data_IF_122098963322
#
_entry.id   IF_122098963322
#
_cell.length_a   1.000
_cell.length_b   1.000
_cell.length_c   1.000
_cell.angle_alpha   90.00
_cell.angle_beta   90.00
_cell.angle_gamma   90.00
#
_symmetry.space_group_name_H-M   'P 1'
#
loop_
_entity.id
_entity.type
_entity.pdbx_description
1 polymer ?
#
# COMPACT_ATOMS: atom_id res chain seq x y z
N UNK A 1 9.91 59.01 -65.22
CA UNK A 1 10.91 58.55 -64.69
C UNK A 1 10.98 58.99 -63.27
N UNK A 2 10.00 58.37 -62.40
CA UNK A 2 9.74 58.93 -61.15
C UNK A 2 9.70 57.55 -60.18
N UNK A 3 10.33 57.20 -59.41
CA UNK A 3 10.38 56.00 -58.44
C UNK A 3 9.30 56.08 -56.99
N UNK A 4 8.44 55.28 -57.54
CA UNK A 4 7.56 54.48 -55.86
C UNK A 4 8.54 53.55 -55.08
N UNK A 5 8.90 54.18 -54.17
CA UNK A 5 9.74 53.42 -53.36
C UNK A 5 8.85 52.72 -52.48
N UNK A 6 8.69 51.49 -52.59
CA UNK A 6 7.80 50.34 -51.39
C UNK A 6 8.68 50.46 -49.86
N UNK A 7 8.35 50.76 -49.12
CA UNK A 7 8.52 50.16 -47.67
C UNK A 7 8.25 49.27 -47.40
N UNK A 8 9.47 48.15 -47.21
CA UNK A 8 8.95 46.42 -46.28
C UNK A 8 8.51 46.80 -45.32
N UNK A 9 7.73 47.05 -44.65
CA UNK A 9 7.53 46.75 -43.03
C UNK A 9 8.01 45.14 -42.61
N UNK A 10 9.80 45.12 -42.33
CA UNK A 10 9.71 44.21 -41.84
C UNK A 10 9.03 43.64 -40.34
N UNK A 11 7.95 42.69 -40.54
CA UNK A 11 7.36 42.12 -38.69
C UNK A 11 8.47 41.92 -38.17
N UNK A 12 9.11 42.49 -37.13
CA UNK A 12 9.98 41.27 -35.84
C UNK A 12 9.19 40.73 -35.45
N UNK A 13 9.13 39.77 -35.86
CA UNK A 13 8.52 38.45 -34.60
C UNK A 13 8.90 37.70 -33.55
N UNK A 14 9.00 38.52 -32.83
CA UNK A 14 9.53 38.92 -31.30
C UNK A 14 8.78 37.47 -30.89
N UNK A 15 9.81 35.92 -31.32
CA UNK A 15 9.92 34.37 -30.33
C UNK A 15 9.88 34.84 -29.20
N UNK A 16 9.30 34.91 -28.25
CA UNK A 16 9.24 35.07 -27.00
C UNK A 16 10.13 33.43 -26.73
N UNK A 17 11.27 33.61 -25.88
CA UNK A 17 11.69 32.04 -25.36
C UNK A 17 10.65 32.16 -24.06
N UNK A 18 9.77 31.42 -24.12
CA UNK A 18 9.10 30.75 -23.09
C UNK A 18 9.97 29.60 -22.38
N UNK A 19 10.88 30.19 -21.66
CA UNK A 19 11.48 29.30 -20.63
C UNK A 19 10.00 28.84 -19.67
N UNK A 20 9.38 27.28 -20.11
CA UNK A 20 8.77 26.60 -19.16
C UNK A 20 9.75 26.39 -17.97
N UNK A 21 9.76 26.92 -16.75
CA UNK A 21 10.02 26.08 -15.51
C UNK A 21 9.19 25.33 -15.35
N UNK A 22 9.97 23.93 -15.42
CA UNK A 22 9.50 22.63 -14.96
C UNK A 22 9.56 23.00 -13.37
N UNK A 23 8.56 22.70 -12.96
CA UNK A 23 8.52 22.83 -11.29
C UNK A 23 9.11 21.12 -10.78
N UNK A 24 10.47 21.35 -10.51
CA UNK A 24 10.99 20.30 -9.68
C UNK A 24 10.14 19.67 -8.73
N UNK A 25 9.22 18.74 -9.18
CA UNK A 25 8.68 17.57 -7.94
C UNK A 25 9.63 17.31 -6.87
N UNK A 26 9.57 17.04 -5.80
CA UNK A 26 10.71 16.21 -4.56
C UNK A 26 10.32 14.23 -5.29
N UNK A 27 11.57 14.32 -6.08
CA UNK A 27 10.98 12.89 -6.55
C UNK A 27 11.36 11.87 -5.61
N UNK A 28 10.29 11.53 -4.58
CA UNK A 28 11.24 10.53 -3.69
C UNK A 28 11.55 9.61 -4.18
N UNK A 29 12.73 8.68 -4.22
CA UNK A 29 13.27 7.76 -4.62
C UNK A 29 13.15 6.53 -3.76
N UNK A 30 12.41 5.67 -4.39
CA UNK A 30 11.99 3.79 -3.83
C UNK A 30 13.62 3.53 -3.49
N UNK A 31 13.70 3.07 -2.35
CA UNK A 31 14.54 1.92 -2.27
C UNK A 31 14.72 0.94 -1.67
N UNK A 32 14.56 -0.16 -2.00
CA UNK A 32 14.61 -1.36 -0.93
C UNK A 32 15.66 -1.35 0.26
N UNK A 33 16.82 -0.88 0.21
CA UNK A 33 17.74 -0.92 0.84
C UNK A 33 17.73 0.53 2.19
N UNK A 34 16.13 1.22 1.89
CA UNK A 34 15.55 1.97 2.94
C UNK A 34 15.95 2.00 4.21
N UNK A 35 17.06 2.03 5.10
CA UNK A 35 17.11 1.93 6.98
C UNK A 35 15.17 1.62 7.30
N UNK A 36 15.34 0.78 8.50
CA UNK A 36 13.94 0.68 9.55
C UNK A 36 15.00 0.25 10.56
N UNK A 37 14.07 0.85 11.18
CA UNK A 37 14.07 0.85 13.23
C UNK A 37 14.48 -0.58 13.67
N UNK A 38 12.86 -1.70 13.32
CA UNK A 38 12.15 -2.45 13.80
C UNK A 38 10.93 -2.94 12.30
N UNK A 39 10.96 -4.28 12.88
CA UNK A 39 9.87 -5.16 12.72
C UNK A 39 8.39 -5.51 13.24
N UNK A 40 7.71 -5.29 13.01
CA UNK A 40 6.53 -5.45 13.67
C UNK A 40 5.81 -7.04 12.96
N UNK A 41 5.39 -7.61 13.76
CA UNK A 41 4.70 -9.19 13.62
C UNK A 41 3.37 -9.41 14.36
N UNK A 42 2.85 -10.15 13.73
CA UNK A 42 1.65 -10.53 14.78
C UNK A 42 1.72 -12.47 14.64
N UNK A 43 1.21 -13.28 16.29
CA UNK A 43 1.60 -13.80 16.28
C UNK A 43 0.01 -15.33 15.65
N UNK A 44 -0.84 -14.53 15.01
CA UNK A 44 -1.43 -15.49 14.35
C UNK A 44 -1.69 -15.41 13.55
N UNK A 45 -0.53 -14.94 12.37
CA UNK A 45 -0.45 -15.07 10.85
C UNK A 45 -0.24 -16.44 10.58
N UNK A 46 -0.66 -16.49 9.40
CA UNK A 46 -0.60 -18.29 8.83
C UNK A 46 1.22 -18.61 8.47
N UNK A 47 1.48 -20.13 8.51
CA UNK A 47 2.69 -20.21 8.61
C UNK A 47 3.17 -20.87 7.20
N UNK A 48 2.39 -21.12 6.54
CA UNK A 48 2.18 -21.38 4.81
C UNK A 48 2.48 -20.72 3.70
N UNK A 49 3.26 -20.83 2.54
CA UNK A 49 3.68 -19.83 2.08
C UNK A 49 5.17 -18.88 1.86
N UNK A 50 5.43 -18.38 0.84
CA UNK A 50 6.70 -17.88 0.86
C UNK A 50 6.75 -16.08 1.17
N UNK A 51 7.53 -15.79 1.97
CA UNK A 51 7.48 -14.44 2.55
C UNK A 51 8.07 -13.70 0.59
N UNK A 52 7.14 -12.59 -0.08
CA UNK A 52 7.74 -11.89 -0.86
C UNK A 52 8.80 -11.06 -0.59
N UNK A 53 8.76 -9.90 -2.04
CA UNK A 53 9.74 -8.62 -1.43
C UNK A 53 9.35 -8.23 -0.37
N UNK A 54 10.35 -7.16 -0.10
CA UNK A 54 9.83 -6.24 0.91
C UNK A 54 9.64 -5.13 -0.54
N UNK A 55 8.75 -3.96 0.25
CA UNK A 55 8.21 -2.67 -0.01
C UNK A 55 8.54 -2.38 0.99
N UNK A 56 9.16 -0.71 0.61
CA UNK A 56 9.48 0.12 0.98
C UNK A 56 9.06 1.85 0.77
N UNK A 57 8.21 2.19 1.42
CA UNK A 57 7.79 3.73 0.85
C UNK A 57 9.01 4.65 1.02
N UNK A 58 8.49 5.36 -0.36
CA UNK A 58 10.05 6.28 -0.58
C UNK A 58 10.25 7.36 0.90
N UNK A 59 11.64 7.58 0.93
CA UNK A 59 12.50 8.03 1.68
C UNK A 59 11.73 9.26 2.23
N UNK A 60 11.58 9.66 3.69
CA UNK A 60 10.75 10.98 3.79
C UNK A 60 9.57 10.69 4.40
N UNK A 61 9.01 9.32 3.60
CA UNK A 61 7.34 9.05 3.80
C UNK A 61 6.74 7.76 4.49
N UNK A 62 5.59 7.71 5.26
CA UNK A 62 5.15 7.19 5.75
C UNK A 62 4.31 6.49 5.23
N UNK A 63 3.43 5.04 5.69
CA UNK A 63 1.74 4.98 5.55
C UNK A 63 0.91 5.26 6.28
N UNK A 64 0.12 6.29 5.76
CA UNK A 64 -0.87 6.88 6.42
C UNK A 64 -2.62 6.39 6.29
N UNK A 65 -2.29 5.19 5.14
CA UNK A 65 -3.25 4.77 4.61
C UNK A 65 -3.38 3.59 4.10
N UNK A 66 -4.01 2.56 4.00
CA UNK A 66 -3.97 1.30 3.29
C UNK A 66 -5.48 1.15 2.05
N UNK A 67 -5.13 0.25 1.69
CA UNK A 67 -6.27 -0.85 0.74
C UNK A 67 -5.59 -2.41 0.55
N UNK A 68 -6.71 -2.93 0.46
CA UNK A 68 -6.91 -4.50 0.65
C UNK A 68 -7.54 -5.08 -0.78
N UNK A 69 -6.79 -6.11 -1.33
CA UNK A 69 -7.22 -7.34 -1.94
C UNK A 69 -7.86 -8.20 -1.86
N UNK A 70 -9.29 -7.82 -2.26
CA UNK A 70 -10.27 -8.99 -1.24
C UNK A 70 -11.04 -9.61 -3.23
N UNK A 71 -11.86 -10.31 -3.03
CA UNK A 71 -12.08 -10.74 -4.26
C UNK A 71 -13.74 -10.63 -3.56
N UNK A 72 -14.49 -10.23 -4.59
CA UNK A 72 -16.47 -9.82 -4.74
C UNK A 72 -16.87 -11.00 -4.09
N UNK A 73 -18.13 -10.72 -3.72
CA UNK A 73 -18.92 -11.57 -3.11
C UNK A 73 -19.35 -12.37 -4.18
N UNK A 74 -19.17 -13.67 -5.08
CA UNK A 74 -19.85 -13.86 -5.57
C UNK A 74 -21.46 -14.37 -5.71
N UNK A 75 -22.02 -14.24 -4.86
CA UNK A 75 -23.70 -14.66 -4.39
C UNK A 75 -23.57 -15.16 -3.22
N UNK A 76 -25.00 -15.29 -2.46
CA UNK A 76 -25.28 -15.44 -1.15
C UNK A 76 -24.74 -16.80 -1.30
N UNK A 77 -24.01 -17.72 -1.76
CA UNK A 77 -23.73 -18.95 -1.36
C UNK A 77 -21.94 -19.60 -1.85
N UNK A 78 -21.37 -18.44 -1.89
CA UNK A 78 -20.20 -18.79 -2.36
C UNK A 78 -18.87 -18.03 -1.40
N UNK A 79 -18.11 -18.43 -0.92
CA UNK A 79 -17.26 -18.29 0.22
C UNK A 79 -16.30 -16.84 -0.33
N UNK A 80 -16.78 -15.61 0.53
CA UNK A 80 -15.94 -14.59 0.60
C UNK A 80 -14.37 -14.85 0.65
N UNK A 81 -13.90 -14.69 -0.31
CA UNK A 81 -12.03 -15.73 -0.13
C UNK A 81 -11.39 -14.29 0.26
N UNK A 82 -10.52 -15.20 1.31
CA UNK A 82 -9.63 -14.65 2.32
C UNK A 82 -8.80 -13.47 1.19
N UNK A 83 -7.94 -12.48 2.28
CA UNK A 83 -7.19 -11.83 2.04
C UNK A 83 -6.10 -11.93 0.96
N UNK A 84 -6.19 -11.32 -0.66
CA UNK A 84 -5.10 -11.64 -1.38
C UNK A 84 -4.03 -10.37 -1.49
N UNK A 85 -4.22 -9.51 -1.02
CA UNK A 85 -2.81 -8.26 -1.18
C UNK A 85 -3.55 -7.28 0.34
N UNK A 86 -2.09 -6.53 0.31
CA UNK A 86 -2.03 -5.52 1.74
C UNK A 86 -1.19 -4.11 0.32
N UNK A 87 -1.97 -3.17 -0.01
CA UNK A 87 -1.22 -2.03 0.04
C UNK A 87 -1.36 -0.46 0.68
N UNK A 88 0.13 0.22 1.27
CA UNK A 88 0.26 1.05 1.96
C UNK A 88 0.10 2.52 1.17
N UNK A 89 0.03 2.97 1.61
CA UNK A 89 -0.01 4.37 0.91
C UNK A 89 0.34 5.65 1.72
N UNK A 90 1.86 5.84 1.03
CA UNK A 90 2.64 6.55 2.21
C UNK A 90 2.69 8.46 1.70
N UNK A 91 2.40 9.29 2.68
CA UNK A 91 2.79 10.74 2.62
C UNK A 91 3.97 11.45 3.32
N UNK A 92 4.63 12.27 2.85
CA UNK A 92 5.28 13.07 3.63
C UNK A 92 4.66 13.45 5.18
N UNK A 93 4.25 14.11 4.85
CA UNK A 93 2.97 14.67 6.08
C UNK A 93 1.03 14.68 6.27
N UNK A 94 1.02 14.73 7.29
CA UNK A 94 -0.44 14.27 7.19
C UNK A 94 -1.23 15.29 6.84
N UNK A 95 -0.97 16.51 6.21
CA UNK A 95 -1.65 17.55 5.60
C UNK A 95 -2.09 17.18 3.71
N UNK A 96 -1.25 16.15 3.48
CA UNK A 96 -1.10 16.25 1.99
C UNK A 96 -1.64 14.46 1.34
N UNK A 97 -3.00 14.17 1.95
CA UNK A 97 -3.40 13.27 1.32
C UNK A 97 -3.45 13.39 0.03
N UNK A 98 -3.44 14.31 -0.89
CA UNK A 98 -3.46 13.92 -2.14
C UNK A 98 -2.20 13.78 -3.09
N UNK A 99 -1.26 13.81 -2.43
CA UNK A 99 0.18 13.67 -2.78
C UNK A 99 0.96 12.50 -2.16
N UNK A 100 0.70 11.21 -2.47
CA UNK A 100 1.16 9.60 -1.93
C UNK A 100 1.41 9.27 -2.73
N UNK A 101 2.13 8.09 -2.34
CA UNK A 101 2.69 7.11 -2.93
C UNK A 101 2.54 5.86 -2.56
N UNK A 102 2.19 4.79 -3.56
CA UNK A 102 1.86 3.73 -2.86
C UNK A 102 2.91 2.51 -2.81
N UNK A 103 2.62 1.62 -2.33
CA UNK A 103 3.66 0.50 -2.00
C UNK A 103 3.06 -0.98 -1.69
N UNK A 104 3.35 -2.01 -1.92
CA UNK A 104 3.08 -3.55 -2.08
C UNK A 104 3.88 -4.64 -2.06
N UNK A 105 3.47 -5.71 -0.94
CA UNK A 105 4.81 -6.82 -1.64
C UNK A 105 3.95 -7.67 -2.64
N UNK A 106 4.25 -8.74 -2.50
CA UNK A 106 3.40 -9.77 -3.40
C UNK A 106 1.91 -9.86 -3.09
N UNK A 107 1.62 -10.26 -3.86
CA UNK A 107 -0.35 -10.22 -3.90
C UNK A 107 -0.78 -11.34 -4.71
N UNK A 108 -2.17 -11.36 -4.02
CA UNK A 108 -2.96 -12.87 -4.62
C UNK A 108 -3.00 -12.25 -6.08
N UNK A 109 -3.11 -13.70 -7.17
CA UNK A 109 -3.60 -12.73 -8.38
C UNK A 109 -5.28 -12.53 -8.45
N UNK A 110 -6.24 -12.99 -7.41
CA UNK A 110 -7.61 -13.03 -7.32
C UNK A 110 -7.90 -11.51 -6.60
N UNK A 111 -9.10 -11.04 -6.65
CA UNK A 111 -9.53 -9.84 -6.30
C UNK A 111 -9.34 -8.39 -6.58
N UNK A 112 -10.05 -7.48 -6.28
CA UNK A 112 -10.08 -6.10 -6.39
C UNK A 112 -9.73 -5.20 -5.24
N UNK A 113 -8.77 -4.48 -5.29
CA UNK A 113 -8.60 -3.05 -4.84
C UNK A 113 -9.53 -2.42 -3.91
N UNK A 114 -10.23 -2.63 -2.41
CA UNK A 114 -10.71 -2.13 -1.51
C UNK A 114 -10.38 -0.11 -2.13
N UNK A 115 -11.31 0.82 -1.83
CA UNK A 115 -11.17 2.09 -1.30
C UNK A 115 -9.65 2.36 -0.45
N UNK A 116 -9.08 3.48 -0.41
CA UNK A 116 -8.47 3.62 0.43
C UNK A 116 -8.62 4.11 1.70
N UNK A 117 -8.26 3.38 2.62
CA UNK A 117 -8.72 3.95 4.37
C UNK A 117 -7.49 4.98 4.63
N UNK A 118 -7.91 5.74 5.00
CA UNK A 118 -7.00 6.93 5.73
C UNK A 118 -6.86 7.33 7.36
N UNK A 119 -6.11 7.04 7.60
CA UNK A 119 -6.08 7.58 8.90
C UNK A 119 -6.94 8.82 9.75
N UNK A 120 -7.68 8.94 10.63
CA UNK A 120 -8.12 10.35 11.07
C UNK A 120 -7.07 11.35 11.02
N UNK A 121 -6.17 10.88 11.89
CA UNK A 121 -4.48 11.68 12.18
C UNK A 121 -3.38 10.63 12.28
N UNK A 122 -2.53 11.17 11.51
CA UNK A 122 -1.05 10.90 11.80
C UNK A 122 -0.88 9.61 10.89
N UNK A 123 0.09 8.69 11.20
CA UNK A 123 0.90 7.82 10.48
C UNK A 123 0.29 6.18 10.93
N UNK A 124 0.39 4.88 10.19
CA UNK A 124 -0.21 3.99 10.84
C UNK A 124 1.15 3.63 11.89
N UNK A 125 0.70 2.83 12.86
CA UNK A 125 2.02 2.89 14.51
C UNK A 125 1.52 1.13 14.66
N UNK A 126 0.55 0.14 14.70
CA UNK A 126 0.29 -1.05 14.54
C UNK A 126 -0.56 -1.83 14.31
N UNK A 127 -0.95 -2.98 14.07
CA UNK A 127 -1.71 -3.58 13.50
C UNK A 127 -1.84 -5.24 14.32
N UNK A 128 -3.15 -5.34 13.80
CA UNK A 128 -3.73 -6.56 14.28
C UNK A 128 -4.82 -7.79 13.16
N UNK A 129 -4.30 -8.86 12.68
CA UNK A 129 -4.85 -9.69 11.77
C UNK A 129 -6.26 -10.59 12.23
N UNK A 130 -6.79 -10.42 11.11
CA UNK A 130 -7.67 -11.21 11.85
C UNK A 130 -8.31 -12.48 10.61
N UNK A 131 -7.68 -13.79 11.80
CA UNK A 131 -7.59 -15.29 11.14
C UNK A 131 -8.60 -16.08 11.29
N UNK A 132 -8.59 -17.02 10.19
CA UNK A 132 -9.40 -18.09 10.71
C UNK A 132 -8.56 -19.37 11.47
N UNK A 133 -8.92 -19.72 12.31
CA UNK A 133 -8.24 -21.28 13.06
C UNK A 133 -8.17 -21.98 12.03
N UNK A 134 -6.75 -22.71 12.20
CA UNK A 134 -7.36 -24.41 11.70
C UNK A 134 -8.15 -24.91 11.62
N UNK A 135 -8.98 -25.52 10.87
CA UNK A 135 -9.93 -26.68 11.28
C UNK A 135 -9.22 -28.10 11.43
N UNK A 136 -8.17 -27.88 11.64
CA UNK A 136 -7.97 -29.60 11.57
C UNK A 136 -6.51 -29.72 10.29
N UNK A 137 -6.90 -31.00 10.48
CA UNK A 137 -5.52 -31.88 8.90
C UNK A 137 -5.60 -31.01 7.57
N UNK A 138 -7.29 -30.35 7.15
CA UNK A 138 -7.17 -30.01 5.68
C UNK A 138 -8.16 -28.93 5.60
N UNK A 139 -7.20 -27.52 6.47
CA UNK A 139 -7.84 -26.25 5.95
C UNK A 139 -7.14 -25.18 6.83
N UNK A 140 -6.54 -24.08 5.61
CA UNK A 140 -5.72 -23.47 6.04
C UNK A 140 -5.90 -21.71 6.84
N UNK A 141 -5.12 -21.58 7.90
CA UNK A 141 -5.12 -20.55 8.64
C UNK A 141 -4.91 -18.95 7.62
N UNK A 142 -5.81 -18.75 6.71
CA UNK A 142 -5.51 -17.52 6.01
C UNK A 142 -6.36 -16.32 6.68
N UNK A 143 -5.35 -14.91 6.41
CA UNK A 143 -5.67 -13.87 6.70
C UNK A 143 -7.02 -13.00 6.02
N UNK A 144 -7.97 -12.98 7.10
CA UNK A 144 -9.26 -12.53 6.43
C UNK A 144 -9.58 -10.66 6.43
N UNK A 145 -8.86 -10.21 7.45
CA UNK A 145 -9.18 -9.01 7.69
C UNK A 145 -7.55 -8.14 8.31
N UNK A 146 -7.37 -6.69 8.52
CA UNK A 146 -6.35 -6.38 9.07
C UNK A 146 -6.97 -4.78 9.54
N UNK A 147 -6.63 -4.61 11.03
CA UNK A 147 -7.07 -3.14 11.60
C UNK A 147 -5.48 -2.74 12.08
N UNK A 148 -5.28 -1.26 11.70
CA UNK A 148 -4.31 -0.54 12.19
C UNK A 148 -4.69 -0.15 13.64
N UNK A 149 -4.04 0.56 14.58
CA UNK A 149 -3.81 2.03 14.88
C UNK A 149 -2.94 2.82 14.47
N UNK A 150 -3.55 3.92 14.32
CA UNK A 150 -3.00 5.15 13.64
C UNK A 150 -2.47 5.81 15.04
N UNK A 151 -1.45 6.94 14.62
CA UNK A 151 -0.91 8.02 15.65
C UNK A 151 -2.05 8.19 16.84
N UNK A 152 -3.19 8.68 15.83
CA UNK A 152 -4.46 9.04 16.96
C UNK A 152 -5.82 8.14 16.16
N UNK A 153 -6.42 7.07 16.89
CA UNK A 153 -7.79 6.51 16.33
C UNK A 153 -7.47 4.88 15.63
N UNK A 154 -8.10 4.31 15.34
CA UNK A 154 -7.54 2.93 14.67
C UNK A 154 -8.59 3.00 13.20
N UNK A 155 -8.08 2.27 12.61
CA UNK A 155 -8.45 2.51 10.76
C UNK A 155 -8.69 0.47 10.64
N UNK A 156 -10.00 0.64 10.36
CA UNK A 156 -10.71 -0.92 10.15
C UNK A 156 -10.22 -1.28 8.73
N UNK A 157 -9.98 -2.20 7.80
CA UNK A 157 -9.63 -2.99 7.00
C UNK A 157 -11.42 -3.38 6.35
N UNK A 158 -11.36 -3.47 5.17
CA UNK A 158 -12.87 -3.91 4.54
C UNK A 158 -12.30 -5.26 3.91
N UNK A 159 -11.87 -6.24 4.55
CA UNK A 159 -12.01 -7.42 4.99
C UNK A 159 -12.87 -8.29 5.20
N UNK A 160 -13.11 -9.67 5.20
CA UNK A 160 -14.19 -10.45 5.57
C UNK A 160 -14.65 -10.65 7.23
N UNK A 161 -15.78 -11.31 7.71
CA UNK A 161 -15.87 -11.41 8.47
C UNK A 161 -15.55 -12.61 9.43
N UNK A 162 -14.69 -13.64 8.69
CA UNK A 162 -14.21 -15.17 9.17
C UNK A 162 -13.12 -14.73 10.01
N UNK A 163 -13.18 -15.68 10.75
CA UNK A 163 -12.07 -15.82 11.74
C UNK A 163 -12.22 -15.08 12.87
N UNK A 164 -11.32 -15.02 13.90
CA UNK A 164 -10.86 -13.83 15.18
C UNK A 164 -9.69 -13.15 14.97
N UNK A 165 -9.65 -11.96 15.54
CA UNK A 165 -8.78 -11.13 15.92
C UNK A 165 -8.20 -11.58 16.78
N UNK A 166 -6.53 -11.62 15.75
CA UNK A 166 -5.25 -11.37 16.96
C UNK A 166 -4.72 -10.54 18.15
N UNK A 167 -3.63 -11.15 18.77
CA UNK A 167 -3.14 -9.66 19.24
C UNK A 167 -2.42 -8.77 18.51
N UNK A 168 -2.73 -7.51 19.22
CA UNK A 168 -1.91 -6.48 18.71
C UNK A 168 -0.85 -6.36 17.98
N UNK A 169 0.29 -6.26 17.31
CA UNK A 169 1.19 -5.79 17.27
C UNK A 169 2.15 -5.33 18.08
N UNK A 170 3.60 -5.84 18.20
CA UNK A 170 4.24 -3.89 19.21
C UNK A 170 3.83 -2.61 18.43
N UNK A 171 4.03 -1.29 19.32
CA UNK A 171 3.69 -0.21 18.83
C UNK A 171 5.50 0.17 17.69
N UNK A 172 4.90 0.64 16.50
CA UNK A 172 5.92 1.03 15.81
C UNK A 172 6.95 1.85 16.50
N UNK A 173 8.42 1.89 16.30
CA UNK A 173 9.46 2.67 16.69
C UNK A 173 9.35 3.96 15.39
N UNK A 174 9.76 5.16 15.92
CA UNK A 174 10.15 6.31 15.41
C UNK A 174 8.52 7.00 14.81
N UNK A 175 8.76 7.31 13.48
CA UNK A 175 7.27 8.42 13.01
C UNK A 175 6.22 6.88 12.40
N UNK A 176 6.55 5.91 12.21
CA UNK A 176 5.69 5.23 11.37
C UNK A 176 6.01 4.19 10.70
N UNK A 177 4.91 3.15 10.24
CA UNK A 177 5.07 2.16 9.24
C UNK A 177 5.33 2.59 7.77
N UNK A 178 6.41 2.00 7.08
CA UNK A 178 6.90 2.68 6.10
C UNK A 178 7.54 1.59 5.05
N UNK A 179 7.01 0.57 5.50
CA UNK A 179 6.86 -1.01 4.40
C UNK A 179 6.00 -1.85 4.81
N UNK A 180 6.37 -3.10 3.93
CA UNK A 180 5.96 -4.26 3.96
C UNK A 180 6.55 -5.14 3.74
N UNK A 181 6.40 -6.61 4.24
CA UNK A 181 6.13 -7.46 2.74
C UNK A 181 5.19 -8.87 3.71
N UNK A 182 4.85 -9.15 2.43
CA UNK A 182 3.59 -10.13 2.54
C UNK A 182 3.95 -11.43 2.58
N UNK A 183 3.57 -12.52 3.33
CA UNK A 183 3.66 -13.95 3.01
C UNK A 183 2.42 -14.45 2.45
N UNK A 184 2.34 -15.23 1.08
CA UNK A 184 1.69 -16.07 0.24
C UNK A 184 1.98 -17.10 -0.34
N UNK A 185 0.72 -17.99 -0.25
CA UNK A 185 0.88 -19.21 -0.95
C UNK A 185 0.42 -19.33 -2.56
N UNK A 186 1.77 -19.89 -3.28
CA UNK A 186 1.88 -19.41 -4.38
C UNK A 186 0.84 -20.53 -5.21
N UNK A 187 0.20 -21.06 -6.17
CA UNK A 187 -0.74 -22.11 -6.30
C UNK A 187 0.40 -23.16 -7.03
N UNK A 188 -0.15 -24.37 -6.11
CA UNK A 188 0.84 -25.88 -6.25
C UNK A 188 0.27 -26.53 -7.21
N UNK A 189 -0.81 -25.93 -7.97
CA UNK A 189 -1.49 -27.06 -9.40
C UNK A 189 -2.91 -26.96 -9.79
N UNK A 190 -3.43 -27.96 -8.92
CA UNK A 190 -5.41 -27.92 -9.31
C UNK A 190 -5.97 -28.38 -8.25
N UNK A 191 -5.91 -26.64 -7.50
CA UNK A 191 -6.86 -26.27 -6.32
C UNK A 191 -6.83 -24.65 -5.91
N UNK A 192 -7.90 -24.15 -5.62
CA UNK A 192 -7.24 -23.14 -5.23
C UNK A 192 -6.12 -22.73 -3.89
N UNK A 193 -5.52 -21.14 -3.25
CA UNK A 193 -5.60 -20.24 -4.34
C UNK A 193 -4.42 -19.05 -3.82
N UNK A 194 -3.81 -18.56 -4.47
CA UNK A 194 -3.11 -17.41 -3.60
C UNK A 194 -3.25 -16.74 -2.68
N UNK A 195 -3.75 -17.61 -1.46
CA UNK A 195 -4.12 -16.61 -0.16
C UNK A 195 -2.74 -15.75 0.31
N UNK A 196 -3.07 -14.11 1.24
CA UNK A 196 -2.35 -13.89 1.93
C UNK A 196 -2.75 -14.34 3.34
N UNK A 197 -1.49 -15.21 4.00
CA UNK A 197 -1.48 -15.70 5.40
C UNK A 197 -0.35 -15.30 6.50
N UNK A 198 0.04 -13.91 6.11
CA UNK A 198 0.93 -13.02 7.21
C UNK A 198 1.18 -11.96 6.55
N UNK A 199 1.81 -10.65 7.50
CA UNK A 199 2.53 -9.67 6.79
C UNK A 199 3.54 -9.05 7.91
N UNK A 200 4.33 -8.91 7.38
CA UNK A 200 5.86 -7.97 8.34
C UNK A 200 5.82 -6.60 7.78
N UNK A 201 5.27 -5.87 8.73
CA UNK A 201 5.74 -3.98 8.55
C UNK A 201 7.08 -3.34 8.89
N UNK A 202 7.31 -2.46 8.66
CA UNK A 202 8.66 -2.28 8.88
C UNK A 202 8.87 -0.54 9.49
N UNK A 203 9.38 -0.36 10.38
CA UNK A 203 9.21 0.84 11.46
C UNK A 203 10.38 1.64 10.71
N UNK A 204 9.65 3.25 10.62
CA UNK A 204 11.13 4.24 10.04
C UNK A 204 11.27 5.26 11.03
N UNK A 205 12.07 6.18 11.25
CA UNK A 205 11.64 7.47 11.60
C UNK A 205 11.74 8.92 10.72
#
# INVERSE_FOLDING_TARGET
MHHSISMMFSLLVISGLQVSVESAGIRFERSISRHYRSELTVKNGGGWGSWGHREMCPAGTYAAGFSLRVEDPVGPREDDTALNGIRLHCIYTPSLYHHYSSVQSDVGSWGRWTEIRWCPSGFLKAFQLRVEPSQGNDDDTAANNIIFQCSQGTLHGDGTNWGHWGTWSQTCEGKGICGLKTRIEVPQGRGDDTSLNDVIMYCCD
#
